data_IF_691509767619
#
_entry.id   IF_691509767619
#
_cell.length_a   1.000
_cell.length_b   1.000
_cell.length_c   1.000
_cell.angle_alpha   90.00
_cell.angle_beta   90.00
_cell.angle_gamma   90.00
#
_symmetry.space_group_name_H-M   'P 1'
#
loop_
_entity.id
_entity.type
_entity.pdbx_description
1 polymer ?
#
# COMPACT_ATOMS: atom_id res chain seq x y z
N UNK A 1 -16.43 -1.71 -14.62
CA UNK A 1 -17.05 -1.69 -13.55
C UNK A 1 -16.00 -1.70 -12.12
N UNK A 2 -16.46 -1.22 -11.07
CA UNK A 2 -15.47 -1.51 -9.91
C UNK A 2 -16.21 -2.23 -8.66
N UNK A 3 -15.53 -2.99 -7.67
CA UNK A 3 -15.85 -3.26 -6.54
C UNK A 3 -15.83 -2.62 -4.94
N UNK A 4 -15.78 -2.89 -4.23
CA UNK A 4 -15.25 -2.31 -2.97
C UNK A 4 -15.18 -3.16 -2.04
N UNK A 5 -14.11 -2.53 -1.28
CA UNK A 5 -13.45 -3.14 -0.28
C UNK A 5 -13.66 -2.30 0.92
N UNK A 6 -14.40 -3.24 1.99
CA UNK A 6 -14.94 -2.21 3.09
C UNK A 6 -14.19 -3.15 4.21
N UNK A 7 -13.47 -2.96 5.12
CA UNK A 7 -13.39 -4.09 6.65
C UNK A 7 -13.13 -2.70 7.36
N UNK A 8 -13.95 -2.27 8.67
CA UNK A 8 -13.62 -1.74 9.53
C UNK A 8 -14.06 0.11 9.33
N UNK A 9 -12.81 1.18 9.56
CA UNK A 9 -12.80 2.20 9.16
C UNK A 9 -12.46 2.60 7.80
N UNK A 10 -11.74 1.34 6.73
CA UNK A 10 -10.85 1.44 5.81
C UNK A 10 -11.58 0.89 4.39
N UNK A 11 -11.68 1.52 3.41
CA UNK A 11 -12.70 1.04 2.43
C UNK A 11 -11.41 1.69 0.89
N UNK A 12 -12.07 0.96 0.41
CA UNK A 12 -11.03 1.52 -0.94
C UNK A 12 -12.42 0.67 -2.52
N UNK A 13 -11.89 1.27 -3.59
CA UNK A 13 -12.32 1.19 -5.06
C UNK A 13 -11.45 0.28 -5.56
N UNK A 14 -11.64 -1.03 -5.80
CA UNK A 14 -10.81 -1.24 -7.38
C UNK A 14 -11.59 -2.31 -8.48
N UNK A 15 -11.20 -2.17 -9.55
CA UNK A 15 -11.08 -2.51 -10.86
C UNK A 15 -12.17 -4.24 -10.84
N UNK A 16 -13.35 -4.69 -11.55
CA UNK A 16 -13.60 -6.50 -11.26
C UNK A 16 -12.80 -7.11 -11.88
N UNK A 17 -11.87 -6.21 -12.55
CA UNK A 17 -10.71 -7.82 -13.31
C UNK A 17 -9.73 -7.75 -12.57
N UNK A 18 -9.78 -7.23 -11.21
CA UNK A 18 -8.24 -7.39 -10.40
C UNK A 18 -8.67 -8.45 -9.32
N UNK A 19 -7.91 -9.48 -9.06
CA UNK A 19 -8.06 -10.29 -7.90
C UNK A 19 -7.84 -9.56 -6.31
N UNK A 20 -8.56 -10.15 -5.48
CA UNK A 20 -8.66 -9.56 -3.81
C UNK A 20 -8.16 -10.94 -3.02
N UNK A 21 -7.41 -10.59 -2.11
CA UNK A 21 -7.32 -11.80 -1.35
C UNK A 21 -7.24 -11.32 0.43
N UNK A 22 -8.01 -11.36 1.33
CA UNK A 22 -7.77 -10.93 2.49
C UNK A 22 -7.43 -12.25 3.62
N UNK A 23 -6.11 -11.57 4.16
CA UNK A 23 -5.76 -12.50 5.65
C UNK A 23 -5.69 -12.24 6.95
N UNK A 24 -6.27 -13.12 7.63
CA UNK A 24 -5.58 -12.23 9.28
C UNK A 24 -4.33 -12.65 9.50
N UNK A 25 -3.93 -11.99 10.42
CA UNK A 25 -2.39 -12.24 11.57
C UNK A 25 -2.38 -12.16 12.85
N UNK A 26 -1.03 -12.14 13.59
CA UNK A 26 -1.56 -11.85 14.79
C UNK A 26 -2.05 -10.25 15.47
N UNK A 27 -1.36 -9.40 14.53
CA UNK A 27 -2.00 -8.12 14.60
C UNK A 27 -2.81 -7.08 14.11
N UNK A 28 -3.46 -7.92 13.30
CA UNK A 28 -4.21 -7.60 12.25
C UNK A 28 -5.29 -8.11 11.15
N UNK A 29 -4.90 -7.83 10.27
CA UNK A 29 -5.36 -8.23 8.76
C UNK A 29 -4.44 -7.40 7.89
N UNK A 30 -4.42 -8.17 6.81
CA UNK A 30 -4.39 -7.86 5.47
C UNK A 30 -4.80 -7.97 4.24
N UNK A 31 -5.01 -6.80 3.28
CA UNK A 31 -5.98 -7.32 1.98
C UNK A 31 -5.18 -6.51 1.09
N UNK A 32 -4.85 -7.71 -0.22
CA UNK A 32 -4.52 -7.25 -0.94
C UNK A 32 -4.70 -7.86 -2.24
N UNK A 33 -4.48 -6.58 -3.32
CA UNK A 33 -5.20 -6.57 -4.39
C UNK A 33 -4.37 -6.60 -5.86
N UNK A 34 -4.48 -7.60 -7.02
CA UNK A 34 -3.05 -7.92 -7.65
C UNK A 34 -4.36 -7.48 -9.30
N UNK A 35 -3.36 -6.69 -10.14
CA UNK A 35 -3.71 -6.50 -11.27
C UNK A 35 -3.30 -8.10 -11.93
N UNK A 36 -4.28 -7.97 -12.99
CA UNK A 36 -3.93 -9.44 -14.22
C UNK A 36 -2.43 -9.08 -14.90
N UNK A 37 -1.55 -8.05 -14.75
CA UNK A 37 -0.53 -7.95 -14.82
C UNK A 37 0.41 -8.15 -13.47
N UNK A 38 1.67 -6.89 -13.56
CA UNK A 38 2.54 -7.16 -12.02
C UNK A 38 2.27 -5.91 -11.21
N UNK A 39 0.90 -5.28 -11.07
CA UNK A 39 0.73 -4.04 -10.39
C UNK A 39 0.05 -4.79 -9.33
N UNK A 40 0.34 -4.47 -7.96
CA UNK A 40 -0.56 -4.70 -6.76
C UNK A 40 -0.46 -3.98 -5.46
N UNK A 41 -1.28 -3.75 -4.70
CA UNK A 41 -1.73 -2.79 -3.71
C UNK A 41 -1.91 -4.26 -2.36
N UNK A 42 -0.97 -3.74 -1.47
CA UNK A 42 -1.39 -4.33 0.54
C UNK A 42 -2.06 -3.09 0.72
N UNK A 43 -2.66 -3.59 1.82
CA UNK A 43 -3.24 -2.75 3.06
C UNK A 43 -3.59 -3.09 4.17
N UNK A 44 -2.48 -3.19 5.31
CA UNK A 44 -1.94 -3.70 6.41
C UNK A 44 -3.04 -2.84 7.33
N UNK A 45 -3.36 -3.72 8.36
CA UNK A 45 -4.05 -2.61 9.81
C UNK A 45 -3.41 -3.26 10.73
N UNK A 46 -2.89 -2.80 11.47
CA UNK A 46 -2.33 -3.21 13.05
C UNK A 46 -2.91 -2.72 14.29
N UNK A 47 -3.87 -3.79 14.33
CA UNK A 47 -5.11 -3.15 15.85
C UNK A 47 -3.95 -2.87 17.32
N UNK A 48 -2.55 -2.84 16.76
CA UNK A 48 -1.60 -2.33 18.31
C UNK A 48 -1.07 -0.98 18.09
N UNK A 49 -1.69 -0.29 16.69
CA UNK A 49 -0.93 1.16 16.88
C UNK A 49 0.18 1.21 17.19
N UNK A 50 1.18 0.54 15.77
CA UNK A 50 2.00 1.10 16.30
C UNK A 50 2.22 2.58 15.86
N UNK A 51 3.88 3.05 16.15
CA UNK A 51 3.68 4.56 15.46
C UNK A 51 4.18 4.18 14.17
N UNK A 52 3.65 5.06 13.14
CA UNK A 52 3.81 5.49 11.57
C UNK A 52 5.04 5.36 11.00
N UNK A 53 5.89 6.40 11.64
CA UNK A 53 7.41 6.52 11.03
C UNK A 53 7.62 5.35 11.12
N UNK A 54 7.43 4.00 12.29
CA UNK A 54 8.30 3.04 12.87
C UNK A 54 7.81 2.14 11.82
N UNK A 55 6.39 1.97 11.47
CA UNK A 55 5.88 0.96 10.75
C UNK A 55 6.52 1.62 9.21
N UNK A 56 7.13 2.40 8.32
CA UNK A 56 7.33 3.15 7.57
C UNK A 56 8.58 2.23 7.49
N UNK A 57 9.28 2.71 8.58
CA UNK A 57 11.23 2.47 8.65
C UNK A 57 11.21 0.87 8.45
N UNK A 58 10.50 0.60 9.19
CA UNK A 58 10.61 -1.05 9.19
C UNK A 58 10.35 -1.86 7.84
N UNK A 59 9.43 -1.54 7.04
CA UNK A 59 9.25 -1.94 5.16
C UNK A 59 10.64 -1.43 4.69
N UNK A 60 10.67 -0.20 5.10
CA UNK A 60 12.08 -0.07 3.94
C UNK A 60 13.68 -1.05 4.43
N UNK A 61 13.56 -1.00 6.17
CA UNK A 61 14.51 -2.14 6.09
C UNK A 61 14.41 -3.79 5.75
N UNK A 62 13.11 -4.29 5.76
CA UNK A 62 12.69 -5.11 4.90
C UNK A 62 13.61 -5.72 3.47
N UNK A 63 12.73 -3.96 2.96
CA UNK A 63 12.95 -3.72 1.70
C UNK A 63 14.36 -3.62 1.10
N UNK A 64 15.07 -2.65 2.00
CA UNK A 64 16.71 -3.43 1.55
C UNK A 64 17.10 -4.45 1.79
N UNK A 65 16.77 -4.95 2.88
CA UNK A 65 17.34 -6.35 2.81
C UNK A 65 17.37 -7.55 1.54
N UNK A 66 16.14 -7.30 1.13
CA UNK A 66 15.79 -7.84 -0.32
C UNK A 66 16.75 -7.64 -1.32
N UNK A 67 16.66 -6.29 -1.41
CA UNK A 67 16.99 -5.70 -2.65
C UNK A 67 17.87 -4.42 -1.68
N UNK A 68 19.09 -5.01 -1.68
CA UNK A 68 20.34 -3.82 -1.01
C UNK A 68 20.64 -2.67 -1.62
N UNK A 69 20.34 -2.27 -3.54
CA UNK A 69 20.78 -1.37 -3.97
C UNK A 69 19.46 -0.54 -4.31
N UNK A 70 18.44 -0.79 -3.40
CA UNK A 70 17.63 -0.08 -4.39
C UNK A 70 17.46 1.57 -3.64
N UNK A 71 16.99 2.08 -4.26
CA UNK A 71 17.08 3.68 -4.40
C UNK A 71 15.49 3.96 -3.29
N UNK A 72 15.24 5.45 -2.68
CA UNK A 72 14.27 5.33 -1.43
C UNK A 72 14.63 6.94 -1.40
N UNK A 73 13.08 7.59 -1.64
CA UNK A 73 12.86 8.62 -1.42
C UNK A 73 11.73 8.79 -0.23
N UNK A 74 11.94 9.39 0.96
CA UNK A 74 11.13 9.86 2.14
C UNK A 74 10.34 11.09 1.47
N UNK A 75 8.77 10.71 1.73
CA UNK A 75 7.44 11.23 1.45
C UNK A 75 6.77 11.26 2.64
N UNK A 76 6.14 12.99 2.67
CA UNK A 76 5.07 12.95 3.55
C UNK A 76 3.84 13.91 2.77
N UNK A 77 2.55 12.94 3.04
CA UNK A 77 1.32 13.58 1.95
C UNK A 77 0.10 13.03 2.43
N UNK A 78 -0.65 14.15 2.46
CA UNK A 78 -2.13 13.48 2.52
C UNK A 78 -2.66 11.99 2.36
N UNK A 79 -3.13 10.97 2.76
CA UNK A 79 -3.90 9.96 2.29
C UNK A 79 -5.48 9.54 2.92
N UNK A 80 -6.11 9.68 2.33
CA UNK A 80 -7.45 9.46 3.08
C UNK A 80 -8.10 10.31 4.02
N UNK A 81 -7.20 11.45 3.92
CA UNK A 81 -7.49 12.50 4.97
C UNK A 81 -6.44 12.49 6.11
N UNK A 82 -5.71 11.47 5.91
CA UNK A 82 -4.83 11.49 6.76
C UNK A 82 -3.10 11.65 6.37
N UNK A 83 -2.34 12.30 7.41
CA UNK A 83 -1.25 12.44 7.70
C UNK A 83 -0.27 11.18 7.13
N UNK A 84 0.28 10.90 6.00
CA UNK A 84 0.94 9.54 6.07
C UNK A 84 2.64 9.69 5.54
N UNK A 85 2.98 9.21 6.31
CA UNK A 85 4.59 9.03 5.90
C UNK A 85 5.02 7.25 5.61
N UNK A 86 5.99 7.63 4.28
CA UNK A 86 6.29 6.28 3.85
C UNK A 86 7.71 6.97 3.06
N UNK A 87 7.75 6.29 1.33
CA UNK A 87 9.31 6.15 1.19
C UNK A 87 8.35 5.73 -0.68
N UNK A 88 9.18 6.06 -1.44
CA UNK A 88 9.09 5.88 -2.90
C UNK A 88 10.41 5.13 -3.70
N UNK A 89 10.44 4.09 -3.70
CA UNK A 89 11.33 3.26 -4.21
C UNK A 89 11.37 3.00 -5.54
N UNK A 90 12.43 2.60 -5.59
CA UNK A 90 12.97 1.75 -7.12
C UNK A 90 13.78 0.60 -7.02
N UNK A 91 14.04 -0.43 -7.31
CA UNK A 91 14.81 -1.46 -7.61
C UNK A 91 14.19 -2.71 -8.92
N UNK A 92 15.89 -3.07 -9.15
CA UNK A 92 16.00 -4.09 -9.90
C UNK A 92 15.24 -5.72 -9.70
N UNK A 93 14.30 -5.88 -9.74
CA UNK A 93 13.78 -7.42 -9.77
C UNK A 93 13.25 -8.16 -10.68
N UNK A 94 14.38 -9.44 -11.01
CA UNK A 94 14.05 -10.51 -12.50
C UNK A 94 14.16 -9.59 -13.42
N UNK A 95 15.05 -8.73 -13.65
CA UNK A 95 15.58 -7.66 -14.93
C UNK A 95 14.43 -6.60 -14.94
N UNK A 96 13.71 -6.59 -14.16
CA UNK A 96 12.81 -5.48 -14.20
C UNK A 96 12.90 -4.37 -13.13
N UNK A 97 12.72 -3.10 -13.48
CA UNK A 97 12.72 -2.16 -12.67
C UNK A 97 11.25 -1.86 -11.86
N UNK A 98 10.54 -1.73 -10.65
CA UNK A 98 9.99 -1.59 -10.51
C UNK A 98 9.62 -0.60 -9.40
N UNK A 99 8.60 -0.17 -9.01
CA UNK A 99 8.15 1.34 -8.67
C UNK A 99 7.43 0.72 -7.72
N UNK A 100 7.52 1.28 -6.24
CA UNK A 100 7.14 1.23 -5.23
C UNK A 100 6.87 2.13 -4.34
N UNK A 101 5.30 2.03 -3.80
CA UNK A 101 5.18 3.18 -2.59
C UNK A 101 4.86 3.04 -1.29
N UNK A 102 4.98 3.52 -0.09
CA UNK A 102 4.57 3.09 0.87
C UNK A 102 4.40 4.36 1.45
N UNK A 103 3.03 3.87 2.27
CA UNK A 103 2.18 5.28 3.36
C UNK A 103 1.60 4.28 4.13
N UNK A 104 2.21 5.30 5.47
CA UNK A 104 1.68 4.65 6.59
C UNK A 104 1.26 5.73 7.48
N UNK A 105 -0.45 5.42 7.88
CA UNK A 105 -0.90 6.25 8.51
C UNK A 105 -2.04 6.16 10.07
N UNK A 106 -2.43 6.59 10.81
CA UNK A 106 -3.38 6.36 11.83
C UNK A 106 -4.80 6.32 10.85
N UNK A 107 -4.96 5.74 11.64
CA UNK A 107 -7.00 5.60 11.27
C UNK A 107 -7.52 5.37 12.83
N UNK A 108 -8.76 5.17 13.17
CA UNK A 108 -9.62 4.90 14.55
C UNK A 108 -9.47 3.71 14.67
N UNK A 109 -9.24 2.42 14.05
CA UNK A 109 -8.82 1.24 14.55
C UNK A 109 -7.34 0.59 14.63
N UNK A 110 -6.43 1.53 13.96
CA UNK A 110 -5.17 1.15 14.15
C UNK A 110 -4.35 1.67 13.55
N UNK A 111 -3.01 1.31 13.12
CA UNK A 111 -1.98 2.33 12.15
C UNK A 111 -2.43 1.12 11.23
N UNK A 112 -2.30 1.68 9.76
CA UNK A 112 -2.37 1.57 8.46
C UNK A 112 -1.29 1.51 7.83
N UNK A 113 -1.01 0.25 7.27
CA UNK A 113 0.34 0.57 5.84
C UNK A 113 -0.02 -0.02 4.43
N UNK A 114 0.07 1.37 3.43
CA UNK A 114 -0.44 1.26 2.10
C UNK A 114 0.68 0.72 1.43
N UNK A 115 1.10 -0.68 0.41
CA UNK A 115 2.16 -0.61 -0.43
C UNK A 115 1.57 -1.03 -1.16
N UNK A 116 2.42 -0.22 -2.77
CA UNK A 116 1.76 -0.17 -4.02
C UNK A 116 3.27 -0.65 -4.93
N UNK A 117 3.11 -1.24 -6.09
CA UNK A 117 4.06 -1.87 -6.51
C UNK A 117 3.71 -2.26 -8.26
N UNK A 118 4.71 -1.65 -9.14
CA UNK A 118 4.46 -2.15 -10.32
C UNK A 118 5.70 -1.75 -11.39
N UNK A 119 5.61 -2.93 -12.26
CA UNK A 119 7.03 -3.37 -13.00
C UNK A 119 7.04 -2.39 -14.53
N UNK A 120 8.29 -1.90 -14.73
CA UNK A 120 8.23 -0.81 -15.86
C UNK A 120 7.73 -1.62 -16.99
N UNK A 121 7.31 -2.82 -17.41
CA UNK A 121 6.42 -3.26 -18.53
C UNK A 121 5.09 -3.37 -18.30
N UNK A 122 4.31 -2.99 -17.11
CA UNK A 122 2.96 -3.00 -16.79
C UNK A 122 2.96 -1.25 -16.22
N UNK A 123 3.84 -0.58 -17.39
CA UNK A 123 3.26 1.20 -17.08
C UNK A 123 2.02 1.43 -17.13
N UNK A 124 0.95 0.81 -18.01
CA UNK A 124 0.23 1.27 -17.97
C UNK A 124 -1.24 0.74 -16.71
N UNK A 125 -0.58 0.18 -16.45
CA UNK A 125 -1.10 -0.50 -14.77
C UNK A 125 -1.17 0.64 -13.63
N UNK A 126 -0.34 1.40 -13.84
CA UNK A 126 0.40 2.38 -12.87
C UNK A 126 -0.91 3.47 -12.35
N UNK A 127 -1.45 3.97 -13.58
CA UNK A 127 -2.39 4.98 -13.27
C UNK A 127 -3.90 4.15 -12.50
N UNK A 128 -3.84 3.09 -12.65
CA UNK A 128 -5.13 2.57 -12.29
C UNK A 128 -5.16 1.89 -10.69
N UNK A 129 -3.70 1.71 -10.73
CA UNK A 129 -3.04 1.49 -8.94
C UNK A 129 -3.35 2.33 -8.21
N UNK A 130 -2.61 3.62 -9.04
CA UNK A 130 -2.68 5.06 -7.79
C UNK A 130 -4.61 5.72 -8.00
N UNK A 131 -5.36 5.27 -8.68
CA UNK A 131 -6.81 5.18 -8.68
C UNK A 131 -7.31 4.63 -7.54
N UNK A 132 -6.94 3.49 -7.57
CA UNK A 132 -7.06 2.58 -6.30
C UNK A 132 -7.05 3.66 -4.70
N UNK A 133 -5.92 3.75 -4.92
CA UNK A 133 -5.01 4.84 -3.76
C UNK A 133 -6.02 5.62 -3.19
N UNK A 134 -6.24 6.56 -4.73
CA UNK A 134 -7.15 7.74 -4.47
C UNK A 134 -8.87 7.47 -4.23
N UNK A 135 -9.17 6.42 -3.75
CA UNK A 135 -10.18 5.82 -3.56
C UNK A 135 -10.55 5.45 -2.48
N UNK A 136 -9.10 5.05 -1.56
CA UNK A 136 -9.07 5.02 -0.27
C UNK A 136 -9.79 6.28 0.62
N UNK A 137 -10.67 5.58 1.79
CA UNK A 137 -11.10 6.05 2.61
C UNK A 137 -11.29 5.87 4.18
N UNK A 138 -11.22 6.57 5.06
CA UNK A 138 -10.99 6.28 7.06
C UNK A 138 -12.61 6.76 6.99
N UNK A 139 -13.46 5.93 7.80
CA UNK A 139 -14.44 6.49 8.09
C UNK A 139 -14.42 7.08 9.75
N UNK A 140 -15.30 7.94 9.53
CA UNK A 140 -15.14 8.60 11.20
C UNK A 140 -14.23 9.72 11.33
N UNK A 141 -13.52 10.03 9.81
CA UNK A 141 -12.86 11.15 9.59
C UNK A 141 -13.53 12.33 9.18
N UNK A 142 -14.71 12.83 9.19
CA UNK A 142 -15.12 13.76 8.66
C UNK A 142 -14.94 14.84 9.59
#
# INVERSE_FOLDING_TARGET
MSRVFREGSLSFRYPDNWQIEREDNDHGWTVSVYSPGTAFLTLTLDTDYPDSERVADTVLEAMRSEYPELEADERAEQVAGQWAVGHDLSFFSLDLTNTCWTRSFDCPDGTALLLCQVSDIDTAEEPVLRAICASLRVAGDD
#
